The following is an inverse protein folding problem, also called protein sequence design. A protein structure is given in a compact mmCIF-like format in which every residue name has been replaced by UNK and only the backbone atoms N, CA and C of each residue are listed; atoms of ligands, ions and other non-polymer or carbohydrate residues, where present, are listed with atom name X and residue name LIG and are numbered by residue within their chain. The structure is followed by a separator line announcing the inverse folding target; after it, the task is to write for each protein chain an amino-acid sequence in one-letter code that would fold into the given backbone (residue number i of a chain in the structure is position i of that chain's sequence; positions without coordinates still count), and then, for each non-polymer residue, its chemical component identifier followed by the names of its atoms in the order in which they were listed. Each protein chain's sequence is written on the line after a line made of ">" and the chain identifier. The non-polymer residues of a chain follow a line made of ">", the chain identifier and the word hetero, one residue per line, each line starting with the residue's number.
data_IF_616391062847
#
_entry.id   IF_616391062847
#
_cell.length_a   1.000
_cell.length_b   1.000
_cell.length_c   1.000
_cell.angle_alpha   90.00
_cell.angle_beta   90.00
_cell.angle_gamma   90.00
#
_symmetry.space_group_name_H-M   'P 1'
#
loop_
_entity.id
_entity.type
_entity.pdbx_description
1 polymer ?
#
# COMPACT_ATOMS: atom_id res chain seq x y z
N UNK A 1 17.28 -47.24 32.71
CA UNK A 1 16.05 -46.86 32.58
C UNK A 1 15.66 -44.93 32.23
N UNK A 2 15.12 -44.66 31.25
CA UNK A 2 15.19 -43.52 30.92
C UNK A 2 13.70 -43.07 30.19
N UNK A 3 12.86 -42.43 30.89
CA UNK A 3 11.67 -42.40 30.81
C UNK A 3 11.70 -40.87 29.92
N UNK A 4 11.15 -40.87 28.47
CA UNK A 4 11.12 -40.23 27.70
C UNK A 4 9.79 -39.59 27.97
N UNK A 5 10.00 -38.35 28.12
CA UNK A 5 8.57 -37.64 28.09
C UNK A 5 8.03 -36.98 26.86
N UNK A 6 7.00 -37.49 26.11
CA UNK A 6 6.50 -37.26 25.25
C UNK A 6 5.87 -35.67 25.98
N UNK A 7 5.61 -35.17 24.44
CA UNK A 7 5.13 -33.35 24.31
C UNK A 7 3.83 -33.62 23.93
N UNK A 8 2.73 -34.05 24.71
CA UNK A 8 1.25 -33.05 24.74
C UNK A 8 1.11 -31.91 24.55
N UNK A 9 0.99 -31.84 23.18
CA UNK A 9 0.74 -30.22 22.64
C UNK A 9 -0.24 -30.77 22.32
N UNK A 10 -1.67 -30.37 22.82
CA UNK A 10 -3.19 -30.66 22.08
C UNK A 10 -4.40 -30.87 22.74
N UNK A 11 -4.53 -30.27 24.43
CA UNK A 11 -5.90 -30.67 24.54
C UNK A 11 -6.06 -28.98 25.71
N UNK A 12 -6.22 -27.98 25.26
CA UNK A 12 -6.43 -27.00 26.39
C UNK A 12 -7.34 -26.01 24.91
N UNK A 13 -8.71 -25.81 24.87
CA UNK A 13 -9.61 -25.34 23.93
C UNK A 13 -10.94 -25.79 24.03
N UNK A 14 -11.33 -26.75 25.13
CA UNK A 14 -12.59 -27.01 25.30
C UNK A 14 -13.43 -26.91 26.82
N UNK A 15 -13.80 -25.50 27.17
CA UNK A 15 -14.77 -24.94 28.24
C UNK A 15 -14.42 -23.39 28.75
N UNK A 16 -13.76 -22.27 27.65
CA UNK A 16 -14.29 -21.33 27.79
C UNK A 16 -15.78 -20.93 27.99
N UNK A 17 -16.53 -20.74 29.42
CA UNK A 17 -17.33 -19.93 29.07
C UNK A 17 -17.79 -18.77 28.66
N UNK A 18 -17.91 -18.42 27.81
CA UNK A 18 -17.97 -17.14 27.04
C UNK A 18 -19.15 -15.95 28.47
N UNK A 19 -18.48 -15.30 28.84
CA UNK A 19 -19.11 -14.47 30.25
C UNK A 19 -20.14 -13.33 29.03
N UNK A 20 -21.17 -13.30 28.80
CA UNK A 20 -22.12 -12.30 27.92
C UNK A 20 -22.12 -12.59 26.56
N UNK A 21 -22.07 -11.22 26.07
CA UNK A 21 -22.48 -11.22 24.62
C UNK A 21 -20.83 -11.52 23.90
N UNK A 22 -20.11 -10.92 24.29
CA UNK A 22 -18.31 -10.91 24.07
C UNK A 22 -17.59 -12.45 23.79
N UNK A 23 -17.61 -12.49 22.50
CA UNK A 23 -16.70 -13.94 21.98
C UNK A 23 -15.30 -13.85 20.90
N UNK A 24 -14.51 -13.92 21.88
CA UNK A 24 -12.90 -13.97 21.72
C UNK A 24 -12.58 -14.63 20.09
N UNK A 25 -13.76 -15.20 19.47
CA UNK A 25 -13.54 -15.55 18.45
C UNK A 25 -14.32 -14.99 17.14
N UNK A 26 -14.84 -13.64 17.48
CA UNK A 26 -15.26 -12.62 16.88
C UNK A 26 -14.45 -11.31 16.56
N UNK A 27 -13.58 -11.81 17.66
CA UNK A 27 -12.43 -10.52 17.78
C UNK A 27 -11.83 -10.36 16.33
N UNK A 28 -11.66 -8.96 15.55
CA UNK A 28 -11.33 -8.71 15.01
C UNK A 28 -11.01 -7.22 14.78
N UNK A 29 -9.59 -6.97 14.08
CA UNK A 29 -8.97 -5.22 14.16
C UNK A 29 -10.32 -4.88 13.20
N UNK A 30 -10.19 -3.72 14.13
CA UNK A 30 -11.01 -2.76 14.13
C UNK A 30 -10.37 -1.53 12.48
N UNK A 31 -11.42 -1.45 11.59
CA UNK A 31 -10.96 -0.44 10.90
C UNK A 31 -11.83 0.37 10.20
N UNK A 32 -12.03 1.24 9.70
CA UNK A 32 -12.92 2.70 9.33
C UNK A 32 -12.48 2.48 7.56
N UNK A 33 -13.65 2.11 6.88
CA UNK A 33 -14.02 2.23 5.21
C UNK A 33 -14.86 3.42 4.95
N UNK A 34 -14.69 3.96 3.84
CA UNK A 34 -15.39 4.90 3.29
C UNK A 34 -15.26 5.58 1.75
N UNK A 35 -16.45 5.13 1.58
CA UNK A 35 -16.37 5.19 0.18
C UNK A 35 -16.71 6.80 -0.92
N UNK A 36 -16.27 7.27 -1.60
CA UNK A 36 -16.81 9.08 -2.38
C UNK A 36 -16.48 8.43 -3.99
N UNK A 37 -18.04 8.60 -4.57
CA UNK A 37 -17.92 8.33 -6.05
C UNK A 37 -19.27 9.09 -6.67
N UNK A 38 -18.65 9.56 -7.82
CA UNK A 38 -19.09 10.18 -8.80
C UNK A 38 -20.15 9.43 -9.91
N UNK A 39 -21.50 9.64 -9.65
CA UNK A 39 -22.50 8.28 -10.35
C UNK A 39 -22.00 8.82 -12.07
N UNK A 40 -21.75 10.02 -12.49
CA UNK A 40 -21.49 9.94 -14.03
C UNK A 40 -20.28 9.69 -14.21
N UNK A 41 -19.27 9.41 -13.56
CA UNK A 41 -17.94 8.98 -13.71
C UNK A 41 -16.67 10.19 -14.24
N UNK A 42 -17.64 11.37 -13.91
CA UNK A 42 -16.60 12.63 -13.51
C UNK A 42 -15.33 12.44 -12.87
N UNK A 43 -14.23 12.80 -13.13
CA UNK A 43 -13.33 13.18 -12.08
C UNK A 43 -13.00 14.49 -12.34
N UNK A 44 -12.67 14.81 -10.70
CA UNK A 44 -12.55 16.00 -10.28
C UNK A 44 -11.99 15.66 -9.05
N UNK A 45 -11.02 16.65 -8.85
CA UNK A 45 -10.09 16.96 -7.41
C UNK A 45 -11.02 17.30 -5.78
N UNK A 46 -11.90 17.64 -6.08
CA UNK A 46 -13.01 17.40 -5.65
C UNK A 46 -13.47 16.17 -4.70
N UNK A 47 -13.38 15.22 -5.57
CA UNK A 47 -13.92 14.07 -5.33
C UNK A 47 -12.42 13.50 -4.03
N UNK A 48 -11.27 13.80 -4.65
CA UNK A 48 -10.06 13.32 -4.05
C UNK A 48 -10.57 13.86 -2.36
N UNK A 49 -10.54 15.49 -2.28
CA UNK A 49 -10.72 16.30 -0.89
C UNK A 49 -12.18 15.04 -0.26
N UNK A 50 -12.75 15.07 -0.79
CA UNK A 50 -13.61 14.36 0.07
C UNK A 50 -13.56 13.31 0.57
N UNK A 51 -13.07 12.17 -0.19
CA UNK A 51 -12.37 10.90 0.24
C UNK A 51 -11.34 11.26 1.29
N UNK A 52 -10.62 12.60 1.62
CA UNK A 52 -9.35 13.35 2.20
C UNK A 52 -10.57 13.30 3.84
N UNK A 53 -11.30 14.07 3.44
CA UNK A 53 -12.51 14.13 4.84
C UNK A 53 -13.28 13.15 5.31
N UNK A 54 -13.42 12.01 4.84
CA UNK A 54 -13.72 10.86 4.73
C UNK A 54 -12.99 10.52 6.38
N UNK A 55 -11.54 10.03 5.74
CA UNK A 55 -10.38 9.87 6.77
C UNK A 55 -10.67 10.72 7.96
N UNK A 56 -10.64 11.67 7.31
CA UNK A 56 -10.19 12.79 9.25
C UNK A 56 -11.70 12.60 9.98
N UNK A 57 -12.71 11.90 9.09
CA UNK A 57 -14.43 11.93 9.60
C UNK A 57 -14.07 11.02 11.00
N UNK A 58 -13.49 9.87 10.30
CA UNK A 58 -13.06 8.74 10.55
C UNK A 58 -12.04 8.48 11.87
N UNK A 59 -11.20 9.75 12.21
CA UNK A 59 -10.11 9.24 13.10
C UNK A 59 -10.79 8.86 14.51
N UNK A 60 -11.75 8.89 14.88
CA UNK A 60 -12.70 8.26 16.30
C UNK A 60 -12.41 6.79 15.84
N UNK A 61 -11.71 6.03 15.03
CA UNK A 61 -11.98 4.73 14.70
C UNK A 61 -10.24 4.33 14.55
N UNK A 62 -9.34 5.33 14.59
CA UNK A 62 -7.82 4.83 14.75
C UNK A 62 -7.38 4.77 16.35
N UNK A 63 -6.48 4.74 16.36
CA UNK A 63 -5.69 4.70 17.77
C UNK A 63 -4.55 5.43 17.57
N UNK A 64 -3.72 6.63 18.49
CA UNK A 64 -2.72 6.98 18.34
C UNK A 64 -1.50 6.27 19.09
N UNK A 65 -0.40 6.30 19.00
CA UNK A 65 0.86 5.76 19.83
C UNK A 65 0.94 6.98 21.54
N UNK A 66 1.79 6.65 21.94
CA UNK A 66 2.18 7.01 22.90
C UNK A 66 2.45 8.08 22.62
N UNK A 67 3.08 8.94 21.66
CA UNK A 67 3.47 10.02 21.12
C UNK A 67 2.29 10.80 20.60
N UNK A 68 1.67 10.69 20.56
CA UNK A 68 0.20 11.31 19.81
C UNK A 68 0.59 11.68 18.40
N UNK A 69 1.64 10.96 17.90
CA UNK A 69 2.14 10.91 16.40
C UNK A 69 1.59 10.18 15.34
N UNK A 70 1.94 8.76 16.14
CA UNK A 70 2.24 7.79 14.82
C UNK A 70 0.91 7.19 15.47
N UNK A 71 0.30 6.54 14.45
CA UNK A 71 -1.06 6.28 14.24
C UNK A 71 -1.14 5.01 13.83
N UNK A 72 -2.28 4.18 13.63
CA UNK A 72 -2.93 2.65 13.24
C UNK A 72 -2.42 2.62 11.57
N UNK A 73 -2.04 3.88 10.86
CA UNK A 73 -2.14 4.08 9.37
C UNK A 73 -3.62 4.11 8.91
N UNK A 74 -3.06 5.25 7.94
CA UNK A 74 -4.26 5.69 6.57
C UNK A 74 -4.12 5.49 5.47
N UNK A 75 -4.94 5.28 4.84
CA UNK A 75 -4.59 5.68 3.16
C UNK A 75 -5.69 5.64 2.27
N UNK A 76 -5.58 6.15 0.85
CA UNK A 76 -6.96 6.33 0.06
C UNK A 76 -6.20 5.54 -1.17
N UNK A 77 -7.36 5.12 -1.62
CA UNK A 77 -7.24 4.32 -3.05
C UNK A 77 -7.86 5.11 -3.89
N UNK A 78 -7.46 5.55 -5.35
CA UNK A 78 -7.84 6.35 -5.95
C UNK A 78 -7.67 5.65 -7.52
N UNK A 79 -8.30 6.00 -8.75
CA UNK A 79 -7.94 5.90 -10.44
C UNK A 79 -6.16 6.67 -10.18
N UNK A 80 -5.80 6.41 -11.08
CA UNK A 80 -4.57 6.39 -11.51
C UNK A 80 -4.65 7.71 -11.89
N UNK A 81 -4.09 8.68 -11.44
CA UNK A 81 -3.97 10.30 -11.43
C UNK A 81 -3.04 10.80 -12.80
N UNK A 82 -3.63 10.06 -14.64
CA UNK A 82 -3.03 10.26 -14.98
C UNK A 82 -2.24 11.39 -15.96
N UNK A 83 -3.16 12.84 -15.80
CA UNK A 83 -2.44 14.08 -16.21
C UNK A 83 -1.45 14.87 -14.97
N UNK A 84 -1.40 14.00 -13.75
CA UNK A 84 -0.59 14.65 -12.83
C UNK A 84 0.82 13.72 -13.30
N UNK A 85 0.83 12.57 -13.16
CA UNK A 85 1.68 11.95 -13.91
C UNK A 85 2.82 12.50 -14.73
N UNK A 86 1.79 13.30 -15.79
CA UNK A 86 2.96 13.54 -17.21
C UNK A 86 3.26 14.95 -16.80
N UNK A 87 2.30 15.56 -15.56
CA UNK A 87 3.02 17.10 -15.23
C UNK A 87 4.03 16.80 -14.43
N UNK A 88 4.63 15.55 -13.75
CA UNK A 88 6.07 15.10 -13.14
C UNK A 88 6.94 15.29 -13.89
N UNK A 89 6.63 14.97 -14.81
CA UNK A 89 7.01 14.88 -15.98
C UNK A 89 7.98 13.64 -16.23
N UNK A 90 7.04 12.20 -16.02
CA UNK A 90 7.58 10.93 -16.09
C UNK A 90 6.44 11.12 -17.55
N UNK A 91 7.27 10.24 -18.80
CA UNK A 91 6.58 10.26 -19.63
C UNK A 91 5.99 8.63 -19.84
N UNK A 92 4.82 8.59 -19.24
CA UNK A 92 3.48 7.28 -19.23
C UNK A 92 3.33 7.29 -20.45
N UNK A 93 2.94 6.05 -20.93
CA UNK A 93 2.44 5.29 -22.24
C UNK A 93 0.82 6.35 -22.09
N UNK A 94 0.05 5.77 -22.96
CA UNK A 94 -1.48 6.30 -23.22
C UNK A 94 -2.00 5.31 -21.16
N UNK A 95 -3.31 6.30 -21.09
CA UNK A 95 -3.79 5.65 -19.97
C UNK A 95 -4.49 4.08 -20.17
N UNK A 96 -3.92 3.03 -19.46
CA UNK A 96 -4.18 1.80 -19.47
C UNK A 96 -3.32 0.80 -20.23
N UNK A 97 -2.36 1.73 -20.50
CA UNK A 97 -0.84 0.93 -21.34
C UNK A 97 0.09 0.72 -20.58
N UNK A 98 -0.24 1.36 -18.69
CA UNK A 98 0.90 1.18 -18.57
C UNK A 98 0.50 0.22 -17.04
N UNK A 99 1.31 0.07 -16.06
CA UNK A 99 0.93 -0.43 -14.51
C UNK A 99 1.72 0.58 -13.89
N UNK A 100 1.38 0.97 -12.40
CA UNK A 100 2.30 1.75 -11.53
C UNK A 100 1.40 0.91 -10.10
N UNK A 101 2.31 1.40 -9.23
CA UNK A 101 2.78 1.27 -7.58
C UNK A 101 3.52 1.61 -6.87
N UNK A 102 2.95 1.55 -5.81
CA UNK A 102 4.19 2.39 -4.27
C UNK A 102 4.40 0.91 -3.88
N UNK A 103 6.21 0.84 -3.96
CA UNK A 103 6.74 -0.02 -3.18
C UNK A 103 7.55 0.23 -1.95
N UNK A 104 7.21 0.00 -1.01
CA UNK A 104 8.38 0.22 0.52
C UNK A 104 9.19 -0.93 0.22
N UNK A 105 10.71 -0.14 0.50
CA UNK A 105 11.87 -1.34 1.03
C UNK A 105 12.43 -0.68 1.91
N UNK A 106 13.14 -1.66 2.58
CA UNK A 106 14.29 -1.11 3.87
C UNK A 106 14.86 0.12 3.17
N UNK A 107 15.44 0.43 4.74
CA UNK A 107 16.17 2.12 4.06
C UNK A 107 17.96 1.36 3.68
N UNK A 108 18.42 0.36 3.96
CA UNK A 108 19.75 0.13 3.55
C UNK A 108 19.99 -0.32 1.61
N UNK A 109 20.27 0.80 1.32
CA UNK A 109 20.62 0.69 -0.35
C UNK A 109 20.60 -0.36 -1.01
N UNK A 110 21.96 -1.21 -0.22
CA UNK A 110 22.43 -2.81 -0.59
C UNK A 110 20.78 -3.63 -1.17
N UNK A 111 20.42 -3.73 -0.17
CA UNK A 111 18.90 -4.66 0.04
C UNK A 111 17.68 -3.85 -1.04
N UNK A 112 17.95 -2.30 -0.72
CA UNK A 112 16.92 -1.81 -2.17
C UNK A 112 17.35 -2.51 -3.41
N UNK A 113 18.56 -2.57 -3.99
CA UNK A 113 19.42 -2.94 -5.26
C UNK A 113 18.62 -4.39 -5.26
N UNK A 114 18.68 -5.23 -4.28
CA UNK A 114 18.68 -6.59 -4.65
C UNK A 114 17.10 -6.82 -4.71
N UNK A 115 16.49 -6.33 -3.95
CA UNK A 115 14.80 -6.33 -3.96
C UNK A 115 14.40 -5.71 -5.76
N UNK A 116 15.07 -4.48 -5.99
CA UNK A 116 14.99 -3.88 -7.31
C UNK A 116 15.30 -5.36 -8.83
N UNK A 117 16.33 -5.78 -8.54
CA UNK A 117 17.04 -5.98 -9.05
C UNK A 117 15.84 -7.28 -9.51
N UNK A 118 15.64 -8.27 -8.57
CA UNK A 118 14.52 -9.15 -8.54
C UNK A 118 13.17 -8.77 -9.36
N UNK A 119 12.57 -7.61 -8.63
CA UNK A 119 11.37 -6.56 -9.62
C UNK A 119 11.35 -6.55 -10.68
N UNK A 120 12.73 -6.47 -11.27
CA UNK A 120 13.10 -6.07 -13.08
C UNK A 120 13.41 -7.75 -13.79
N UNK A 121 13.84 -8.78 -13.16
CA UNK A 121 13.62 -9.94 -13.51
C UNK A 121 12.21 -10.29 -13.83
N UNK A 122 11.45 -10.47 -12.47
CA UNK A 122 9.86 -10.60 -12.64
C UNK A 122 9.33 -9.93 -13.73
N UNK A 123 9.26 -8.92 -14.12
CA UNK A 123 8.24 -7.85 -15.05
C UNK A 123 9.04 -8.22 -16.61
N UNK A 124 10.27 -8.56 -16.45
CA UNK A 124 11.31 -8.94 -17.77
C UNK A 124 10.58 -10.48 -18.36
N UNK A 125 10.28 -11.42 -17.17
CA UNK A 125 10.14 -12.48 -17.61
C UNK A 125 8.25 -12.83 -17.73
N UNK A 126 8.18 -12.02 -17.60
CA UNK A 126 6.62 -11.41 -18.35
C UNK A 126 6.36 -10.83 -19.82
N UNK A 127 7.79 -10.43 -19.93
CA UNK A 127 7.87 -9.68 -21.46
C UNK A 127 7.42 -8.23 -21.21
N UNK A 128 7.56 -7.60 -20.05
CA UNK A 128 6.96 -6.45 -19.83
C UNK A 128 8.50 -5.87 -19.52
N UNK A 129 8.52 -4.72 -18.96
CA UNK A 129 9.77 -3.76 -18.95
C UNK A 129 9.10 -2.68 -17.75
N UNK A 130 10.60 -2.21 -16.71
CA UNK A 130 10.25 -1.47 -15.66
C UNK A 130 10.79 -0.57 -16.27
N UNK A 131 10.10 0.70 -16.68
CA UNK A 131 9.84 1.79 -17.61
C UNK A 131 10.44 3.00 -16.89
N UNK A 132 10.46 3.81 -15.86
CA UNK A 132 10.28 4.32 -14.81
C UNK A 132 10.37 4.19 -13.46
N UNK A 133 11.53 4.54 -12.41
CA UNK A 133 11.37 4.48 -11.31
C UNK A 133 11.65 5.97 -10.30
N UNK A 134 10.62 5.99 -9.58
CA UNK A 134 10.55 7.79 -8.97
C UNK A 134 10.78 7.49 -7.21
N UNK A 135 11.80 8.48 -6.87
CA UNK A 135 11.61 8.24 -5.26
C UNK A 135 9.84 8.89 -5.10
N UNK A 136 10.03 8.36 -4.20
CA UNK A 136 8.05 9.18 -3.77
C UNK A 136 8.83 10.33 -2.95
N UNK A 137 8.68 11.78 -2.92
CA UNK A 137 9.24 12.94 -1.29
C UNK A 137 8.22 12.29 -0.05
N UNK A 138 8.89 12.39 0.59
CA UNK A 138 8.21 12.13 2.04
C UNK A 138 8.54 13.27 2.96
N UNK A 139 7.85 13.61 3.82
CA UNK A 139 8.27 14.72 4.77
C UNK A 139 8.42 13.76 6.11
N UNK A 140 9.20 13.46 6.35
CA UNK A 140 9.42 13.02 8.05
C UNK A 140 9.15 13.90 9.41
N UNK A 141 9.04 14.90 9.15
CA UNK A 141 8.63 16.00 10.62
C UNK A 141 7.37 16.00 11.23
N UNK A 142 6.42 15.12 9.93
CA UNK A 142 5.11 15.10 10.81
C UNK A 142 4.98 13.62 11.63
N UNK A 143 6.14 12.62 11.61
CA UNK A 143 6.03 11.18 12.24
C UNK A 143 6.37 11.40 13.49
N UNK A 144 5.70 10.43 14.40
CA UNK A 144 6.40 9.85 15.40
C UNK A 144 7.39 9.47 15.60
N UNK A 145 8.37 9.06 16.79
CA UNK A 145 9.42 8.32 17.03
C UNK A 145 9.35 7.12 16.38
N UNK A 146 8.47 6.21 16.91
CA UNK A 146 8.04 4.95 16.59
C UNK A 146 7.57 4.92 14.82
N UNK A 147 7.13 5.76 14.03
CA UNK A 147 7.25 5.87 13.06
C UNK A 147 8.16 6.16 12.24
N UNK A 148 9.34 7.38 12.72
CA UNK A 148 10.60 7.42 12.37
C UNK A 148 11.09 6.05 11.95
N UNK A 149 11.27 5.12 13.20
CA UNK A 149 12.43 4.02 13.61
C UNK A 149 11.88 3.46 12.23
N UNK A 150 11.16 3.39 11.72
CA UNK A 150 10.40 2.00 11.17
C UNK A 150 9.83 2.73 9.36
N UNK A 151 10.25 3.85 8.87
CA UNK A 151 9.81 4.65 8.04
C UNK A 151 10.66 3.46 6.75
N UNK A 152 10.16 3.39 5.91
CA UNK A 152 10.46 2.34 4.97
C UNK A 152 11.40 4.39 3.58
N UNK A 153 12.12 3.03 2.84
CA UNK A 153 12.13 4.31 1.26
C UNK A 153 10.85 3.96 0.35
N UNK A 154 10.20 4.58 0.21
CA UNK A 154 8.85 4.50 -0.68
C UNK A 154 9.50 4.96 -2.34
N UNK A 155 9.61 3.73 -3.38
CA UNK A 155 9.74 4.16 -4.89
C UNK A 155 8.45 4.44 -5.47
N UNK A 156 7.85 4.52 -6.31
CA UNK A 156 6.77 4.54 -7.17
C UNK A 156 7.63 3.66 -8.72
N UNK A 157 6.81 2.60 -8.85
CA UNK A 157 7.15 2.06 -9.84
C UNK A 157 6.11 2.24 -11.43
N UNK A 158 6.75 2.30 -12.22
CA UNK A 158 6.09 2.53 -13.93
C UNK A 158 6.12 0.74 -14.98
N UNK A 159 5.44 0.48 -15.15
CA UNK A 159 5.99 -1.02 -15.73
C UNK A 159 5.37 -0.62 -17.24
N UNK A 160 5.35 -1.26 -18.49
CA UNK A 160 4.84 -1.23 -19.60
C UNK A 160 5.52 -2.19 -20.62
N UNK A 161 4.87 -2.02 -21.45
CA UNK A 161 5.19 -3.00 -22.87
C UNK A 161 4.11 -4.29 -23.30
N UNK A 162 2.86 -3.75 -22.59
CA UNK A 162 1.69 -3.99 -23.25
C UNK A 162 1.77 -3.79 -24.53
N UNK A 163 1.86 -5.54 -25.65
CA UNK A 163 1.38 -5.61 -26.79
C UNK A 163 -0.55 -5.96 -27.07
N UNK A 164 -0.68 -6.60 -26.25
CA UNK A 164 -2.47 -6.52 -26.20
C UNK A 164 -3.33 -6.01 -25.41
N UNK A 165 -4.11 -5.44 -26.13
CA UNK A 165 -5.68 -4.64 -26.15
C UNK A 165 -6.43 -4.41 -24.94
N UNK A 166 -6.36 -5.85 -24.22
CA UNK A 166 -7.33 -6.49 -23.39
C UNK A 166 -6.11 -6.00 -21.89
N UNK A 167 -7.03 -5.10 -21.40
CA UNK A 167 -6.61 -4.21 -20.04
C UNK A 167 -6.98 -5.77 -18.65
N UNK A 168 -7.91 -6.59 -18.60
CA UNK A 168 -7.85 -7.42 -18.11
C UNK A 168 -6.82 -8.90 -18.10
N UNK A 169 -5.98 -8.56 -19.05
CA UNK A 169 -4.95 -9.35 -19.07
C UNK A 169 -4.15 -9.24 -18.80
N UNK A 170 -3.45 -7.55 -19.03
CA UNK A 170 -2.94 -6.53 -18.24
C UNK A 170 -2.59 -7.07 -16.96
N UNK A 171 -3.75 -6.44 -16.15
CA UNK A 171 -3.93 -6.55 -14.80
C UNK A 171 -3.54 -7.71 -14.11
N UNK A 172 -3.65 -9.04 -15.23
CA UNK A 172 -3.95 -10.46 -14.60
C UNK A 172 -2.36 -10.83 -14.65
N UNK A 173 -1.20 -9.73 -15.14
CA UNK A 173 -0.15 -9.99 -15.30
C UNK A 173 0.58 -9.09 -14.02
N UNK A 174 0.10 -8.20 -13.92
CA UNK A 174 0.45 -6.83 -13.05
C UNK A 174 0.80 -8.23 -11.52
N UNK A 175 -0.78 -8.26 -11.12
CA UNK A 175 -0.95 -9.41 -10.34
C UNK A 175 0.16 -10.44 -10.01
N UNK A 176 0.45 -11.04 -11.03
CA UNK A 176 1.29 -12.32 -11.43
C UNK A 176 2.88 -11.68 -10.67
N UNK A 177 2.98 -10.46 -11.79
CA UNK A 177 4.38 -10.01 -11.47
C UNK A 177 4.14 -9.71 -9.39
N UNK A 178 3.54 -9.04 -9.55
CA UNK A 178 3.12 -8.60 -8.01
C UNK A 178 3.47 -9.50 -6.83
N UNK A 179 2.65 -10.94 -6.85
CA UNK A 179 2.89 -11.83 -5.99
C UNK A 179 4.33 -12.61 -6.69
N UNK A 180 4.82 -12.88 -8.02
CA UNK A 180 6.31 -13.75 -7.63
C UNK A 180 6.70 -13.15 -6.77
N UNK A 181 7.23 -11.42 -6.91
CA UNK A 181 8.52 -10.76 -6.15
C UNK A 181 7.69 -10.79 -4.84
N UNK A 182 6.67 -10.73 -3.86
CA UNK A 182 6.51 -10.76 -2.94
C UNK A 182 6.57 -12.14 -2.41
N UNK A 183 6.77 -13.46 -2.68
CA UNK A 183 7.14 -14.57 -3.20
C UNK A 183 8.79 -14.74 -3.13
N UNK A 184 8.92 -14.17 -3.41
CA UNK A 184 10.88 -14.23 -3.98
C UNK A 184 11.35 -13.63 -2.78
N UNK A 185 11.54 -12.36 -2.46
CA UNK A 185 11.18 -11.38 -1.82
C UNK A 185 11.29 -11.88 0.15
N UNK A 186 12.14 -12.78 0.11
CA UNK A 186 12.36 -12.73 2.28
C UNK A 186 12.84 -11.79 2.77
N UNK A 187 11.81 -10.42 3.08
CA UNK A 187 11.88 -9.46 3.96
C UNK A 187 11.11 -8.99 4.22
N UNK A 188 10.73 -8.61 5.48
CA UNK A 188 9.78 -8.15 6.35
C UNK A 188 9.34 -6.75 6.00
N UNK A 189 10.63 -5.90 5.67
CA UNK A 189 10.67 -4.70 5.51
C UNK A 189 10.07 -4.23 3.81
N UNK A 190 9.97 -5.17 3.13
CA UNK A 190 9.66 -5.45 1.73
C UNK A 190 7.78 -5.31 1.57
N UNK A 191 7.66 -4.05 0.81
CA UNK A 191 5.72 -4.64 0.71
C UNK A 191 5.72 -3.89 -0.50
N UNK A 192 4.53 -4.20 -1.21
CA UNK A 192 4.30 -3.51 -2.33
C UNK A 192 2.83 -3.37 -2.19
N UNK A 193 2.73 -2.06 -1.87
CA UNK A 193 1.38 -1.36 -1.80
C UNK A 193 0.47 -1.32 -2.27
N UNK A 194 0.31 -1.00 -3.88
CA UNK A 194 -0.52 -1.36 -5.16
C UNK A 194 0.75 -1.67 -6.44
N UNK A 195 0.03 -2.16 -7.07
CA UNK A 195 0.75 -2.91 -8.59
C UNK A 195 -0.83 -2.82 -9.67
N UNK A 196 -0.61 -1.99 -10.61
CA UNK A 196 -2.17 -2.35 -11.38
C UNK A 196 -2.13 -0.67 -12.53
N UNK A 197 -2.73 -1.35 -13.53
CA UNK A 197 -3.08 -0.04 -14.67
C UNK A 197 -4.12 0.81 -14.48
N UNK A 198 -5.00 0.31 -13.13
CA UNK A 198 -6.32 1.55 -13.05
C UNK A 198 -6.46 2.34 -12.16
N UNK A 199 -5.75 1.45 -10.87
CA UNK A 199 -5.89 2.23 -9.25
C UNK A 199 -4.58 2.22 -8.58
N UNK A 200 -4.04 3.51 -7.78
CA UNK A 200 -3.09 3.33 -6.85
C UNK A 200 -3.09 3.59 -5.42
N UNK A 201 -3.12 2.86 -4.65
CA UNK A 201 -2.94 3.28 -3.50
C UNK A 201 -1.52 3.59 -2.37
N UNK A 202 -2.04 4.98 -2.07
CA UNK A 202 -0.88 5.58 -0.85
C UNK A 202 -1.51 5.45 0.72
N UNK A 203 -0.70 4.85 1.29
CA UNK A 203 -1.22 4.75 2.79
C UNK A 203 0.81 4.67 3.28
N UNK A 204 0.27 4.72 4.82
CA UNK A 204 1.15 5.16 5.72
C UNK A 204 0.84 4.78 7.34
N UNK A 205 1.77 4.62 7.78
CA UNK A 205 1.59 4.62 9.32
C UNK A 205 1.54 6.18 10.09
N UNK A 206 0.25 6.53 9.72
CA UNK A 206 -0.32 8.23 10.40
C UNK A 206 -1.58 7.88 10.79
N UNK A 207 -1.56 9.18 11.70
CA UNK A 207 -3.25 9.16 11.88
C UNK A 207 -3.83 9.91 10.55
N UNK A 208 -4.82 10.02 10.85
CA UNK A 208 -6.20 10.52 9.54
C UNK A 208 -5.64 11.78 9.41
N UNK A 209 -5.31 12.82 10.36
CA UNK A 209 -4.88 13.94 9.98
C UNK A 209 -3.86 14.60 8.91
N UNK A 210 -2.49 13.84 9.28
CA UNK A 210 -1.08 14.40 8.88
C UNK A 210 -1.49 13.79 6.54
N UNK A 211 -2.12 12.91 6.55
CA UNK A 211 -2.47 12.43 4.86
C UNK A 211 -3.01 13.69 4.62
N UNK A 212 -4.16 14.39 5.31
CA UNK A 212 -4.88 15.30 4.39
C UNK A 212 -3.62 16.68 3.85
N UNK A 213 -2.79 16.66 5.36
CA UNK A 213 -1.82 17.62 3.96
C UNK A 213 -0.25 17.74 3.94
N UNK A 214 -0.06 16.39 3.93
CA UNK A 214 1.78 16.40 3.59
C UNK A 214 1.54 15.39 2.94
N UNK A 215 0.94 14.56 2.31
CA UNK A 215 1.18 13.39 1.45
C UNK A 215 0.53 13.57 0.27
N UNK A 216 -0.64 13.88 0.44
CA UNK A 216 -1.36 13.83 -0.95
C UNK A 216 -1.42 15.74 -1.47
N UNK A 217 -1.02 15.80 -1.16
CA UNK A 217 -0.43 17.43 -2.44
C UNK A 217 -0.50 17.18 -3.61
N UNK A 218 -1.50 16.23 -4.28
CA UNK A 218 -1.79 15.99 -5.28
C UNK A 218 -1.43 17.73 -6.40
N UNK A 219 -0.86 17.90 -7.09
CA UNK A 219 -0.81 19.44 -7.32
C UNK A 219 -2.73 20.03 -8.00
N UNK A 220 -3.01 20.72 -7.52
CA UNK A 220 -4.55 21.32 -7.66
C UNK A 220 -3.78 22.10 -8.96
N UNK A 221 -4.31 21.93 -9.72
CA UNK A 221 -4.84 23.17 -10.77
C UNK A 221 -5.49 23.35 -10.49
N UNK A 222 -5.46 25.01 -9.91
CA UNK A 222 -6.41 25.88 -9.70
C UNK A 222 -6.63 26.45 -10.86
#
# INVERSE_FOLDING_TARGET
>A
MGKTRDHQAGQAMAGERFSGLYNAAYEHDACGVGMVVNIHGNKSHELVDNALRVLENMRHRGAEGADNKTGDGAGIMLQIPHEFILLQGIPVPEKGKYGTGLVFLPKDEPQQQAILSIMIEEIEREGLSLMHLRTVPTNPDCLGVSALETEPAIKQVFITGVTDDKVSTFERTLYIIRKRIENRVNNKDFYICSLSSRNIVYKGMLSSMPVSYTHLTLPTNR
#
